data_IF_862575444895
#
_entry.id   IF_862575444895
#
_cell.length_a   1.000
_cell.length_b   1.000
_cell.length_c   1.000
_cell.angle_alpha   90.00
_cell.angle_beta   90.00
_cell.angle_gamma   90.00
#
_symmetry.space_group_name_H-M   'P 1'
#
loop_
_entity.id
_entity.type
_entity.pdbx_description
1 polymer ?
#
# COMPACT_ATOMS: atom_id res chain seq x y z
N UNK A 1 4.57 6.05 16.66
CA UNK A 1 3.75 5.69 15.10
C UNK A 1 1.97 5.39 16.16
N UNK A 2 1.21 6.16 15.59
CA UNK A 2 0.52 6.23 16.82
C UNK A 2 -0.83 5.15 16.11
N UNK A 3 -1.68 4.56 17.48
CA UNK A 3 -2.44 3.44 17.21
C UNK A 3 -3.91 3.53 16.40
N UNK A 4 -4.18 5.01 16.14
CA UNK A 4 -4.99 4.95 15.06
C UNK A 4 -4.96 4.77 13.58
N UNK A 5 -3.60 4.91 13.30
CA UNK A 5 -2.68 4.59 11.84
C UNK A 5 -3.03 3.37 11.78
N UNK A 6 -2.87 2.31 12.71
CA UNK A 6 -2.30 1.02 12.57
C UNK A 6 -3.82 0.24 12.03
N UNK A 7 -5.14 0.76 13.41
CA UNK A 7 -6.47 0.25 13.11
C UNK A 7 -7.14 0.37 11.53
N UNK A 8 -6.65 1.36 11.05
CA UNK A 8 -7.31 2.27 9.84
C UNK A 8 -6.70 1.58 9.12
N UNK A 9 -5.87 0.78 9.06
CA UNK A 9 -5.09 0.30 7.69
C UNK A 9 -5.35 -1.46 7.89
N UNK A 10 -5.64 -1.95 8.94
CA UNK A 10 -6.11 -3.28 9.41
C UNK A 10 -7.53 -2.95 8.61
N UNK A 11 -8.85 -1.86 8.92
CA UNK A 11 -9.91 -2.31 8.55
C UNK A 11 -9.88 -1.68 6.76
N UNK A 12 -9.25 -0.93 6.13
CA UNK A 12 -8.80 -1.07 4.89
C UNK A 12 -8.31 -2.50 4.27
N UNK A 13 -7.37 -2.68 5.11
CA UNK A 13 -7.13 -4.47 4.44
C UNK A 13 -8.08 -5.06 4.57
N UNK A 14 -9.05 -5.33 5.08
CA UNK A 14 -10.03 -6.07 5.30
C UNK A 14 -11.13 -5.89 4.29
N UNK A 15 -11.66 -4.26 3.87
CA UNK A 15 -12.57 -4.06 3.31
C UNK A 15 -12.53 -4.27 1.58
N UNK A 16 -11.26 -4.55 1.00
CA UNK A 16 -10.86 -5.03 -0.14
C UNK A 16 -11.91 -6.10 -0.52
N UNK A 17 -12.42 -5.64 -2.01
CA UNK A 17 -13.02 -6.84 -2.74
C UNK A 17 -11.96 -7.99 -3.11
N UNK A 18 -11.93 -8.75 -2.75
CA UNK A 18 -11.09 -10.13 -3.19
C UNK A 18 -11.18 -10.57 -4.79
N UNK A 19 -10.55 -10.83 -5.39
CA UNK A 19 -10.53 -10.69 -7.13
C UNK A 19 -9.95 -11.89 -7.74
N UNK A 20 -10.34 -12.90 -8.58
CA UNK A 20 -9.09 -13.62 -9.40
C UNK A 20 -8.50 -12.43 -10.16
N UNK A 21 -7.55 -12.85 -10.39
CA UNK A 21 -6.24 -12.17 -11.00
C UNK A 21 -6.52 -11.77 -12.45
N UNK A 22 -7.49 -12.53 -13.29
CA UNK A 22 -7.69 -12.29 -14.52
C UNK A 22 -8.99 -11.15 -14.26
N UNK A 23 -10.16 -10.96 -13.04
CA UNK A 23 -10.51 -9.88 -12.91
C UNK A 23 -9.92 -8.45 -12.47
N UNK A 24 -9.10 -8.66 -11.79
CA UNK A 24 -8.64 -7.69 -10.98
C UNK A 24 -7.83 -7.04 -11.73
N UNK A 25 -7.07 -7.78 -12.89
CA UNK A 25 -6.14 -6.91 -13.94
C UNK A 25 -7.09 -6.16 -15.11
N UNK A 26 -8.37 -6.43 -15.14
CA UNK A 26 -9.47 -5.75 -15.78
C UNK A 26 -9.41 -4.31 -15.07
N UNK A 27 -9.63 -4.08 -14.14
CA UNK A 27 -10.26 -3.19 -13.42
C UNK A 27 -8.32 -1.95 -13.71
N UNK A 28 -9.63 -0.30 -13.72
CA UNK A 28 -8.51 0.83 -13.95
C UNK A 28 -7.80 0.71 -13.00
N UNK A 29 -6.42 1.63 -12.57
CA UNK A 29 -5.68 1.68 -11.81
C UNK A 29 -6.43 2.76 -10.45
N UNK A 30 -7.21 3.19 -10.54
CA UNK A 30 -8.13 3.73 -9.34
C UNK A 30 -8.84 2.66 -8.52
N UNK A 31 -9.79 1.96 -9.10
CA UNK A 31 -10.14 0.77 -8.23
C UNK A 31 -9.73 -0.47 -8.08
N UNK A 32 -8.32 -0.49 -8.41
CA UNK A 32 -7.39 -1.19 -8.01
C UNK A 32 -6.88 -1.66 -6.48
N UNK A 33 -7.09 -0.47 -6.01
CA UNK A 33 -6.99 0.47 -4.36
C UNK A 33 -7.77 -0.54 -3.64
N UNK A 34 -9.11 -0.77 -4.01
CA UNK A 34 -10.00 -1.35 -3.51
C UNK A 34 -10.44 -3.04 -3.21
N UNK A 35 -9.52 -3.39 -3.73
CA UNK A 35 -9.73 -4.88 -4.54
C UNK A 35 -8.00 -5.45 -4.30
N UNK A 36 -8.38 -7.06 -3.95
CA UNK A 36 -7.42 -7.50 -3.69
C UNK A 36 -6.85 -8.77 -4.22
N UNK A 37 -5.62 -9.10 -4.58
CA UNK A 37 -5.84 -10.42 -5.62
C UNK A 37 -4.52 -11.06 -5.26
N UNK A 38 -4.28 -12.34 -5.10
CA UNK A 38 -2.49 -12.74 -5.29
C UNK A 38 -2.87 -13.78 -6.84
N UNK A 39 -1.38 -13.76 -7.08
CA UNK A 39 -1.09 -14.15 -8.43
C UNK A 39 -0.66 -15.68 -7.98
N UNK A 40 -1.08 -16.53 -8.99
CA UNK A 40 -0.91 -17.92 -9.53
C UNK A 40 -1.72 -18.69 -8.60
N UNK A 41 -2.89 -17.95 -7.66
CA UNK A 41 -3.84 -19.19 -7.29
C UNK A 41 -4.88 -18.94 -7.87
N UNK A 42 -5.69 -19.92 -7.93
CA UNK A 42 -6.53 -20.45 -8.75
C UNK A 42 -8.13 -20.28 -8.36
N UNK A 43 -8.60 -19.88 -6.84
CA UNK A 43 -9.69 -19.50 -6.33
C UNK A 43 -9.61 -18.63 -5.51
N UNK A 44 -10.84 -18.00 -4.96
CA UNK A 44 -11.31 -17.19 -4.54
C UNK A 44 -10.44 -17.18 -2.68
N UNK A 45 -10.72 -18.41 -2.67
CA UNK A 45 -10.52 -19.40 -0.92
C UNK A 45 -9.00 -19.45 -0.80
N UNK A 46 -8.91 -19.74 -1.76
CA UNK A 46 -7.67 -19.57 -1.95
C UNK A 46 -6.51 -18.05 -1.64
N UNK A 47 -7.28 -17.09 -2.36
CA UNK A 47 -6.72 -15.94 -2.26
C UNK A 47 -7.06 -15.28 -0.77
N UNK A 48 -8.43 -15.66 -0.63
CA UNK A 48 -9.00 -15.09 1.03
C UNK A 48 -7.76 -15.63 1.65
N UNK A 49 -7.85 -16.76 2.02
CA UNK A 49 -6.76 -17.50 2.97
C UNK A 49 -5.56 -16.82 3.00
N UNK A 50 -5.05 -15.96 2.22
CA UNK A 50 -3.52 -15.65 2.23
C UNK A 50 -3.80 -14.28 2.20
N UNK A 51 -5.13 -13.49 1.96
CA UNK A 51 -5.24 -12.61 2.68
C UNK A 51 -5.59 -12.23 4.01
N UNK A 52 -6.60 -13.47 4.93
CA UNK A 52 -6.78 -13.14 6.11
C UNK A 52 -5.30 -13.50 6.56
N UNK A 53 -4.24 -14.27 6.43
CA UNK A 53 -3.14 -14.75 7.00
C UNK A 53 -2.35 -13.08 7.06
N UNK A 54 -1.90 -12.43 6.12
CA UNK A 54 -1.77 -10.57 6.06
C UNK A 54 -2.13 -10.38 7.30
N UNK A 55 -3.84 -10.19 6.90
CA UNK A 55 -4.49 -9.33 8.06
C UNK A 55 -4.01 -9.85 9.71
N UNK A 56 -4.40 -10.98 10.08
CA UNK A 56 -3.97 -11.68 10.96
C UNK A 56 -2.48 -11.42 11.58
N UNK A 57 -1.44 -11.56 10.69
CA UNK A 57 -0.14 -10.92 10.77
C UNK A 57 0.06 -9.67 11.37
N UNK A 58 -0.69 -8.87 10.05
CA UNK A 58 -0.48 -7.21 11.16
C UNK A 58 -1.57 -6.91 12.15
N UNK A 59 -2.38 -7.77 12.27
CA UNK A 59 -3.20 -7.53 13.77
C UNK A 59 -2.35 -7.73 15.18
N UNK A 60 -1.66 -8.90 14.54
CA UNK A 60 -0.63 -9.51 16.37
C UNK A 60 0.39 -9.23 16.04
N UNK A 61 0.75 -7.55 15.27
CA UNK A 61 2.05 -7.61 14.96
C UNK A 61 3.19 -8.45 14.71
N UNK A 62 2.83 -9.44 14.16
CA UNK A 62 3.40 -10.58 13.90
C UNK A 62 4.50 -10.33 13.15
N UNK A 63 5.82 -11.36 12.29
CA UNK A 63 6.91 -10.89 11.58
C UNK A 63 6.25 -12.16 10.20
N UNK A 64 7.00 -12.27 9.21
CA UNK A 64 6.87 -12.37 8.22
C UNK A 64 6.93 -14.27 7.84
N UNK A 65 7.92 -14.45 8.85
CA UNK A 65 7.71 -15.88 9.44
C UNK A 65 6.53 -16.45 9.94
N UNK A 66 5.57 -15.52 10.70
CA UNK A 66 4.25 -15.98 11.60
C UNK A 66 3.33 -16.15 9.96
N UNK A 67 3.52 -14.69 8.99
CA UNK A 67 2.34 -14.85 7.93
C UNK A 67 2.74 -16.30 7.27
N UNK A 68 4.38 -16.50 6.81
CA UNK A 68 4.51 -18.23 6.32
C UNK A 68 3.69 -18.75 6.73
N UNK A 69 3.89 -19.63 8.15
CA UNK A 69 2.71 -20.43 8.71
C UNK A 69 2.09 -20.14 8.28
N UNK A 70 0.76 -19.40 9.02
CA UNK A 70 -0.41 -19.16 8.10
C UNK A 70 -0.85 -19.64 6.74
N UNK A 71 0.14 -19.22 6.14
CA UNK A 71 -0.57 -19.49 4.64
C UNK A 71 -0.13 -21.49 4.59
N UNK A 72 0.87 -22.03 5.15
CA UNK A 72 1.08 -23.00 5.10
C UNK A 72 0.16 -24.08 5.59
N UNK A 73 -0.26 -23.28 6.61
CA UNK A 73 -1.49 -24.23 7.64
C UNK A 73 -2.83 -24.16 6.61
N UNK A 74 -3.45 -23.38 5.56
CA UNK A 74 -3.70 -23.21 4.63
C UNK A 74 -3.74 -24.30 3.52
N UNK A 75 -2.85 -24.88 3.71
CA UNK A 75 -2.28 -25.77 2.47
C UNK A 75 -2.13 -24.99 0.95
N UNK A 76 -1.54 -23.81 1.64
CA UNK A 76 -1.25 -22.97 -0.22
C UNK A 76 0.39 -23.04 -0.18
N UNK A 77 0.42 -23.34 -1.25
CA UNK A 77 2.48 -23.65 -1.63
C UNK A 77 2.62 -22.66 -2.61
N UNK A 78 3.07 -21.97 -2.25
CA UNK A 78 3.69 -20.37 -2.98
C UNK A 78 5.14 -20.17 -2.68
N UNK A 79 6.12 -20.33 -3.49
CA UNK A 79 7.16 -19.53 -3.29
C UNK A 79 7.66 -18.89 -1.91
N UNK A 80 8.76 -18.64 -1.31
CA UNK A 80 8.96 -17.97 -0.29
C UNK A 80 9.49 -16.33 -0.69
N UNK A 81 9.85 -15.87 -2.37
CA UNK A 81 9.99 -14.82 -2.38
C UNK A 81 8.80 -14.50 -3.17
N UNK A 82 7.99 -15.34 -3.58
CA UNK A 82 6.13 -14.89 -3.84
C UNK A 82 5.43 -14.76 -2.33
N UNK A 83 5.24 -15.16 -1.46
CA UNK A 83 4.91 -14.71 -0.11
C UNK A 83 5.85 -14.03 0.59
N UNK A 84 7.13 -13.78 0.14
CA UNK A 84 7.25 -12.32 1.04
C UNK A 84 6.95 -10.73 0.20
N UNK A 85 6.51 -11.16 -1.53
CA UNK A 85 6.31 -9.67 -1.97
C UNK A 85 4.85 -9.62 -1.97
N UNK A 86 4.15 -10.73 -1.72
CA UNK A 86 2.56 -11.00 -0.95
C UNK A 86 2.40 -9.96 -0.21
N UNK A 87 3.51 -10.53 1.40
CA UNK A 87 3.54 -9.79 2.52
C UNK A 87 3.61 -8.39 2.41
N UNK A 88 4.87 -7.95 2.36
CA UNK A 88 5.08 -6.23 1.98
C UNK A 88 4.03 -5.55 1.11
N UNK A 89 3.78 -6.14 -0.22
CA UNK A 89 3.08 -5.08 -0.91
C UNK A 89 1.57 -4.99 0.34
N UNK A 90 1.04 -6.01 0.36
CA UNK A 90 -0.11 -5.88 1.26
C UNK A 90 0.11 -4.74 2.28
N UNK A 91 0.84 -5.52 3.11
CA UNK A 91 1.46 -4.07 4.47
C UNK A 91 2.01 -2.69 4.37
N UNK A 92 2.38 -2.41 2.79
CA UNK A 92 2.75 -1.34 2.67
C UNK A 92 1.30 -0.69 1.71
N UNK A 93 0.61 -1.75 1.41
CA UNK A 93 -0.62 -0.72 0.83
C UNK A 93 -1.75 -0.46 2.44
N UNK A 94 -1.61 -1.07 3.27
CA UNK A 94 -2.51 -1.06 4.08
C UNK A 94 -1.91 0.09 5.09
N UNK A 95 -0.86 0.40 5.12
CA UNK A 95 0.12 1.48 5.61
C UNK A 95 -0.22 2.88 5.17
N UNK A 96 -0.17 2.98 3.93
CA UNK A 96 -0.32 3.91 2.65
C UNK A 96 -1.58 4.58 2.81
N UNK A 97 -2.57 3.87 2.87
CA UNK A 97 -3.79 4.23 3.21
C UNK A 97 -4.41 4.63 4.68
N UNK A 98 -3.99 3.87 5.54
CA UNK A 98 -3.91 4.69 6.91
C UNK A 98 -3.23 6.40 6.89
N UNK A 99 -2.28 6.60 6.60
CA UNK A 99 -1.35 7.61 6.08
C UNK A 99 -2.15 8.31 5.51
N UNK A 100 -2.84 8.21 4.17
CA UNK A 100 -4.01 8.54 3.58
C UNK A 100 -4.45 9.40 4.37
N UNK A 101 -5.70 8.64 4.89
CA UNK A 101 -6.35 8.87 6.01
C UNK A 101 -6.40 10.03 6.80
N UNK A 102 -5.26 9.89 8.01
CA UNK A 102 -4.60 10.74 8.26
C UNK A 102 -4.03 12.04 7.90
N UNK A 103 -3.50 12.24 6.51
CA UNK A 103 -3.49 13.19 5.61
C UNK A 103 -4.27 14.39 5.72
N UNK A 104 -5.59 13.24 5.12
CA UNK A 104 -6.98 13.80 4.39
C UNK A 104 -7.23 14.76 5.88
N UNK A 105 -7.42 14.19 7.07
CA UNK A 105 -7.94 14.54 8.28
C UNK A 105 -7.40 15.44 8.69
N UNK A 106 -5.93 16.09 7.90
CA UNK A 106 -5.17 17.24 8.77
C UNK A 106 -5.06 18.07 7.29
N UNK A 107 -6.13 17.96 6.67
CA UNK A 107 -5.85 18.67 5.59
C UNK A 107 -6.18 20.20 5.43
N UNK A 108 -6.81 21.13 6.49
CA UNK A 108 -6.73 22.53 7.01
C UNK A 108 -5.48 23.05 7.18
N UNK A 109 -4.60 22.17 7.94
CA UNK A 109 -3.45 22.58 8.30
C UNK A 109 -2.51 22.51 7.50
N UNK A 110 -2.58 21.38 6.70
CA UNK A 110 -1.55 20.92 5.66
C UNK A 110 -1.90 20.74 4.24
N UNK A 111 -2.14 21.37 3.71
CA UNK A 111 -2.94 21.18 2.33
C UNK A 111 -1.57 21.16 0.64
N UNK A 112 -0.61 20.93 1.35
CA UNK A 112 0.61 20.82 0.12
C UNK A 112 1.19 18.90 0.42
N UNK A 113 1.39 18.31 -0.65
CA UNK A 113 1.79 16.93 -0.34
C UNK A 113 3.32 17.13 -1.46
N UNK A 114 4.61 16.46 -0.80
CA UNK A 114 5.37 16.60 -1.90
C UNK A 114 5.13 15.29 -2.08
N UNK A 115 6.07 14.73 -3.41
CA UNK A 115 6.53 13.08 -4.29
C UNK A 115 7.29 13.36 -3.53
N UNK A 116 8.10 11.92 -3.02
CA UNK A 116 9.45 11.89 -2.32
C UNK A 116 9.75 10.45 -2.67
N UNK A 117 10.24 10.22 -3.65
CA UNK A 117 11.76 8.70 -3.80
C UNK A 117 12.65 8.96 -3.38
N UNK A 118 13.02 7.46 -3.09
CA UNK A 118 14.56 7.45 -2.66
C UNK A 118 15.26 7.27 -3.52
N UNK A 119 16.67 7.76 -4.08
CA UNK A 119 17.10 8.00 -4.46
C UNK A 119 17.97 7.31 -4.67
N UNK A 120 18.22 5.49 -4.89
CA UNK A 120 19.18 4.81 -5.18
C UNK A 120 18.89 4.23 -6.53
N UNK A 121 19.68 3.31 -6.63
CA UNK A 121 20.01 2.41 -7.88
C UNK A 121 18.52 1.00 -8.65
N UNK A 122 17.34 1.19 -7.40
CA UNK A 122 16.54 0.30 -7.51
C UNK A 122 15.27 1.19 -7.53
N UNK A 123 15.59 2.22 -7.53
CA UNK A 123 14.31 3.39 -7.25
C UNK A 123 14.20 3.35 -8.83
N UNK A 124 12.55 3.01 -9.99
CA UNK A 124 12.00 3.06 -10.76
C UNK A 124 12.69 4.70 -11.40
N UNK A 125 12.96 4.56 -12.72
CA UNK A 125 13.40 6.04 -13.59
C UNK A 125 12.09 6.89 -13.25
N UNK A 126 10.92 6.21 -13.35
CA UNK A 126 9.32 6.68 -13.81
C UNK A 126 9.17 7.31 -12.29
N UNK A 127 9.62 7.00 -11.19
CA UNK A 127 9.44 7.21 -9.88
C UNK A 127 10.49 8.58 -9.98
N UNK A 128 11.52 8.47 -9.77
CA UNK A 128 12.67 9.08 -9.74
C UNK A 128 12.11 11.02 -10.83
N UNK A 129 11.40 10.80 -11.75
CA UNK A 129 11.23 12.28 -12.30
C UNK A 129 9.80 12.47 -11.63
N UNK A 130 9.22 12.27 -10.60
CA UNK A 130 8.48 12.54 -9.80
C UNK A 130 9.02 12.86 -8.36
N UNK A 131 10.31 13.03 -8.47
CA UNK A 131 10.44 13.01 -7.01
C UNK A 131 10.82 15.08 -6.94
N UNK A 132 10.56 15.52 -5.64
CA UNK A 132 9.91 16.85 -4.84
C UNK A 132 8.81 17.68 -5.87
N UNK A 133 7.98 16.54 -6.61
CA UNK A 133 6.42 17.03 -7.43
C UNK A 133 5.90 17.60 -6.06
N UNK A 134 5.45 18.85 -5.91
CA UNK A 134 4.43 19.74 -4.88
C UNK A 134 3.04 19.64 -5.79
N UNK A 135 2.08 18.96 -4.66
CA UNK A 135 0.80 19.15 -5.34
C UNK A 135 -0.30 19.59 -4.00
N UNK A 136 -1.42 19.86 -4.15
CA UNK A 136 -2.44 20.31 -3.30
C UNK A 136 -2.98 18.87 -3.25
N UNK A 137 -3.15 18.32 -1.82
CA UNK A 137 -3.65 17.02 -0.88
C UNK A 137 -4.96 16.79 -2.19
N UNK A 138 -5.64 17.94 -2.66
CA UNK A 138 -7.06 17.19 -3.02
C UNK A 138 -6.94 17.02 -5.06
N UNK A 139 -5.72 17.75 -5.21
CA UNK A 139 -4.72 17.31 -6.39
C UNK A 139 -5.18 15.57 -7.29
N UNK A 140 -5.70 15.98 -8.64
CA UNK A 140 -5.80 14.57 -9.08
C UNK A 140 -4.88 13.64 -9.60
N UNK A 141 -3.65 14.46 -9.17
CA UNK A 141 -2.16 13.30 -9.17
C UNK A 141 -2.13 12.60 -8.03
N UNK A 142 -2.60 12.80 -6.93
CA UNK A 142 -2.39 11.46 -6.06
C UNK A 142 -3.50 10.66 -6.46
N UNK A 143 -4.46 10.89 -7.01
CA UNK A 143 -5.13 9.86 -7.69
C UNK A 143 -4.86 8.84 -8.22
N UNK A 144 -3.54 8.86 -9.47
CA UNK A 144 -3.09 8.07 -9.74
C UNK A 144 -1.09 7.58 -8.84
N UNK A 145 -0.91 8.89 -8.86
CA UNK A 145 0.55 8.71 -7.85
C UNK A 145 0.80 8.63 -6.31
N UNK A 146 -0.58 8.58 -5.31
CA UNK A 146 0.14 8.42 -4.24
C UNK A 146 0.71 7.21 -4.10
N UNK A 147 1.43 6.65 -3.31
CA UNK A 147 2.16 5.69 -3.09
C UNK A 147 1.79 4.84 -2.48
N UNK A 148 1.87 3.12 -2.54
CA UNK A 148 2.62 2.82 -2.95
C UNK A 148 2.35 2.71 -4.67
N UNK A 149 3.35 3.30 -5.08
CA UNK A 149 2.92 2.90 -7.06
C UNK A 149 3.61 1.66 -7.31
N UNK A 150 3.53 0.72 -7.24
CA UNK A 150 3.55 -0.58 -7.73
C UNK A 150 3.75 -1.46 -6.64
N UNK A 151 4.81 -2.96 -6.94
CA UNK A 151 5.32 -3.77 -5.85
C UNK A 151 6.87 -3.14 -5.49
N UNK A 152 7.09 -3.62 -4.31
CA UNK A 152 8.00 -3.15 -3.48
C UNK A 152 8.48 -1.38 -3.74
N UNK A 153 7.33 -1.14 -3.87
CA UNK A 153 7.67 0.70 -3.94
C UNK A 153 7.68 0.99 -2.20
N UNK A 154 8.67 1.28 -2.38
CA UNK A 154 9.28 2.05 -0.51
C UNK A 154 9.29 3.77 -0.73
N UNK A 155 8.25 4.54 -0.39
CA UNK A 155 8.40 5.98 -0.47
C UNK A 155 8.50 6.30 1.27
N UNK A 156 9.50 7.39 1.59
CA UNK A 156 9.39 7.84 2.74
C UNK A 156 8.26 9.26 2.55
N UNK A 157 7.74 9.55 3.89
CA UNK A 157 6.80 10.60 3.78
C UNK A 157 6.80 11.81 3.27
N UNK A 158 5.65 12.31 2.74
CA UNK A 158 5.23 13.25 2.33
C UNK A 158 5.21 14.21 3.76
N UNK A 159 6.19 15.54 4.05
CA UNK A 159 5.91 16.58 4.92
C UNK A 159 6.14 17.83 4.04
N UNK A 160 5.24 18.46 4.19
CA UNK A 160 5.36 19.83 4.03
C UNK A 160 4.21 20.98 4.89
N UNK A 161 4.66 21.34 5.46
CA UNK A 161 4.75 22.26 6.65
C UNK A 161 4.49 23.84 6.32
N UNK A 162 3.48 24.18 6.35
CA UNK A 162 3.07 25.46 5.25
C UNK A 162 3.36 26.39 5.64
N UNK A 163 4.62 26.87 6.09
CA UNK A 163 5.52 27.81 6.53
C UNK A 163 6.80 27.51 5.79
N UNK A 164 6.96 28.45 4.57
CA UNK A 164 8.18 29.14 3.89
C UNK A 164 8.60 27.75 2.79
N UNK A 165 7.83 28.42 1.45
CA UNK A 165 8.57 28.68 0.66
C UNK A 165 8.10 29.47 -0.19
N UNK A 166 8.83 30.88 -0.44
CA UNK A 166 8.50 32.20 -1.42
C UNK A 166 8.84 30.92 -2.88
N UNK A 167 7.98 31.18 -3.77
CA UNK A 167 7.83 30.96 -5.06
C UNK A 167 9.64 31.28 -5.65
N UNK A 168 10.06 29.96 -6.10
CA UNK A 168 11.00 30.13 -7.73
C UNK A 168 10.35 29.69 -8.42
#
# INVERSE_FOLDING_TARGET
>A
MDDISLLEAIEFARSRKVLLPSDYYKLDVATRRYAATVSQLATIDQIQTVLDAVHKTLKDGGTFNDFQKLVEAGDIKLSKNHLDNIFRTNIQNAYAHGRWQHQQSNKEKRQYLMYWAIEDSRTRPGHLKLHRIIRHIDDAFWKTFYPPNGYRCFLPETKIDGASHGAI
#
